data_IF_602690398948
#
_entry.id   IF_602690398948
#
_cell.length_a   1.000
_cell.length_b   1.000
_cell.length_c   1.000
_cell.angle_alpha   90.00
_cell.angle_beta   90.00
_cell.angle_gamma   90.00
#
_symmetry.space_group_name_H-M   'P 1'
#
loop_
_entity.id
_entity.type
_entity.pdbx_description
1 polymer ?
#
# COMPACT_ATOMS: atom_id res chain seq x y z
N UNK A 1 38.46 -6.43 6.40
CA UNK A 1 38.08 -8.11 5.74
C UNK A 1 37.38 -8.74 6.52
N UNK A 2 35.89 -8.65 6.19
CA UNK A 2 34.73 -9.66 6.83
C UNK A 2 35.04 -10.78 6.26
N UNK A 3 35.06 -12.04 6.97
CA UNK A 3 34.68 -12.92 7.19
C UNK A 3 33.43 -13.44 6.34
N UNK A 4 34.30 -14.43 5.07
CA UNK A 4 33.38 -14.79 4.58
C UNK A 4 32.71 -16.59 5.17
N UNK A 5 31.68 -16.10 5.85
CA UNK A 5 31.64 -17.66 7.28
C UNK A 5 31.22 -18.76 5.76
N UNK A 6 31.60 -19.72 6.14
CA UNK A 6 31.13 -21.06 5.08
C UNK A 6 29.72 -21.67 5.40
N UNK A 7 29.30 -20.97 4.77
CA UNK A 7 27.73 -21.36 4.58
C UNK A 7 27.66 -22.73 3.79
N UNK A 8 27.54 -23.87 5.17
CA UNK A 8 27.23 -25.13 4.67
C UNK A 8 26.14 -25.23 3.59
N UNK A 9 25.96 -26.07 3.07
CA UNK A 9 25.30 -26.63 1.76
C UNK A 9 23.56 -26.67 2.67
N UNK A 10 23.62 -26.87 3.62
CA UNK A 10 22.70 -27.07 4.40
C UNK A 10 22.01 -26.15 4.77
N UNK A 11 22.78 -24.92 5.56
CA UNK A 11 21.88 -23.81 5.55
C UNK A 11 21.56 -22.90 4.73
N UNK A 12 22.48 -23.27 3.49
CA UNK A 12 21.44 -22.28 2.57
C UNK A 12 20.52 -23.00 1.77
N UNK A 13 20.41 -24.15 1.93
CA UNK A 13 18.43 -24.93 1.75
C UNK A 13 17.60 -24.30 2.38
N UNK A 14 18.52 -24.88 3.71
CA UNK A 14 17.03 -24.35 4.94
C UNK A 14 16.27 -22.69 4.89
N UNK A 15 17.87 -22.30 4.82
CA UNK A 15 17.11 -20.37 4.57
C UNK A 15 16.85 -19.99 3.01
N UNK A 16 16.53 -20.73 1.88
CA UNK A 16 16.24 -20.43 0.51
C UNK A 16 14.79 -20.96 1.39
N UNK A 17 14.51 -22.00 1.77
CA UNK A 17 13.34 -22.83 1.66
C UNK A 17 12.47 -22.01 2.68
N UNK A 18 13.15 -21.62 3.94
CA UNK A 18 13.00 -20.12 4.48
C UNK A 18 12.09 -18.88 4.10
N UNK A 19 12.98 -18.53 2.74
CA UNK A 19 12.90 -16.95 2.45
C UNK A 19 11.53 -18.02 1.37
N UNK A 20 11.26 -18.88 1.00
CA UNK A 20 10.56 -19.48 -0.33
C UNK A 20 9.02 -19.05 0.08
N UNK A 21 8.97 -20.22 1.34
CA UNK A 21 7.33 -20.68 2.08
C UNK A 21 7.62 -18.85 2.80
N UNK A 22 8.65 -18.11 2.86
CA UNK A 22 8.04 -16.77 3.72
C UNK A 22 6.88 -15.70 1.98
N UNK A 23 7.59 -15.90 1.40
CA UNK A 23 7.02 -15.52 0.29
C UNK A 23 5.80 -16.07 -0.33
N UNK A 24 5.29 -17.68 -0.38
CA UNK A 24 4.28 -17.82 -0.42
C UNK A 24 3.48 -17.62 0.46
N UNK A 25 4.05 -17.41 1.67
CA UNK A 25 2.97 -16.69 2.78
C UNK A 25 1.89 -15.58 2.48
N UNK A 26 2.90 -14.47 2.42
CA UNK A 26 2.85 -13.38 1.93
C UNK A 26 1.55 -13.11 0.96
N UNK A 27 2.21 -14.29 -0.06
CA UNK A 27 1.41 -14.27 -1.75
C UNK A 27 0.22 -14.87 -1.62
N UNK A 28 0.13 -15.87 -0.92
CA UNK A 28 -1.21 -16.95 -0.24
C UNK A 28 -2.41 -16.21 -0.47
N UNK A 29 -2.66 -14.89 0.58
CA UNK A 29 -4.27 -14.07 0.43
C UNK A 29 -4.14 -13.04 -0.78
N UNK A 30 -3.01 -13.22 -1.52
CA UNK A 30 -3.49 -12.08 -2.37
C UNK A 30 -3.71 -12.96 -3.80
N UNK A 31 -3.28 -14.12 -3.78
CA UNK A 31 -3.70 -15.08 -4.68
C UNK A 31 -5.37 -15.16 -4.20
N UNK A 32 -5.65 -15.69 -3.14
CA UNK A 32 -7.27 -16.09 -2.82
C UNK A 32 -7.93 -14.96 -3.12
N UNK A 33 -7.59 -13.37 -2.66
CA UNK A 33 -8.33 -12.50 -3.24
C UNK A 33 -8.18 -12.52 -4.90
N UNK A 34 -7.55 -12.47 -5.75
CA UNK A 34 -7.41 -12.44 -6.84
C UNK A 34 -8.00 -13.58 -7.19
N UNK A 35 -8.28 -14.95 -7.14
CA UNK A 35 -9.22 -16.71 -7.35
C UNK A 35 -10.75 -15.80 -7.24
N UNK A 36 -11.17 -15.20 -6.00
CA UNK A 36 -12.43 -14.85 -5.76
C UNK A 36 -13.02 -14.01 -6.37
N UNK A 37 -11.94 -12.73 -6.93
CA UNK A 37 -12.55 -11.47 -7.61
C UNK A 37 -13.26 -11.89 -9.03
N UNK A 38 -13.18 -13.34 -9.64
CA UNK A 38 -14.03 -14.14 -10.41
C UNK A 38 -15.35 -14.54 -9.65
N UNK A 39 -15.27 -14.80 -8.41
CA UNK A 39 -16.53 -15.54 -7.75
C UNK A 39 -18.26 -14.44 -7.79
N UNK A 40 -19.21 -14.80 -8.74
CA UNK A 40 -20.14 -14.68 -8.98
C UNK A 40 -20.97 -14.56 -7.66
N UNK A 41 -20.54 -13.81 -6.66
CA UNK A 41 -21.20 -13.60 -5.54
C UNK A 41 -21.57 -12.05 -4.91
N UNK A 42 -22.69 -11.71 -4.74
CA UNK A 42 -22.66 -10.59 -3.99
C UNK A 42 -21.85 -10.35 -2.98
N UNK A 43 -21.53 -11.23 -1.71
CA UNK A 43 -20.58 -10.69 -0.88
C UNK A 43 -19.94 -11.58 -1.29
N UNK A 44 -18.40 -11.11 -0.02
CA UNK A 44 -17.26 -12.22 -0.37
C UNK A 44 -17.55 -13.15 0.86
N UNK A 45 -17.59 -14.24 0.16
CA UNK A 45 -17.76 -15.42 0.47
C UNK A 45 -17.18 -16.63 0.11
N UNK A 46 -16.66 -17.93 0.98
CA UNK A 46 -15.35 -18.79 1.09
C UNK A 46 -16.36 -19.89 -0.20
N UNK A 47 -17.80 -19.63 -0.06
CA UNK A 47 -18.34 -20.52 -1.27
C UNK A 47 -18.25 -19.82 -2.80
N UNK A 48 -17.77 -21.12 -3.55
CA UNK A 48 -17.85 -20.36 -5.04
C UNK A 48 -18.92 -20.71 -5.84
N UNK A 49 -19.70 -19.84 -6.06
CA UNK A 49 -21.02 -19.51 -6.82
C UNK A 49 -21.52 -19.52 -8.02
N UNK A 50 -19.88 -19.34 -8.78
CA UNK A 50 -19.81 -19.49 -10.53
C UNK A 50 -18.20 -18.60 -10.75
N UNK A 51 -18.07 -18.46 -12.05
CA UNK A 51 -17.09 -17.67 -12.46
C UNK A 51 -17.96 -16.39 -13.22
N UNK A 52 -17.97 -14.82 -13.33
CA UNK A 52 -17.94 -13.94 -13.84
C UNK A 52 -16.80 -13.16 -14.07
N UNK A 53 -17.04 -12.34 -15.79
CA UNK A 53 -16.89 -10.85 -15.53
C UNK A 53 -17.28 -9.71 -15.37
N UNK A 54 -18.77 -9.77 -15.40
CA UNK A 54 -19.58 -8.60 -15.52
C UNK A 54 -19.21 -7.59 -14.31
N UNK A 55 -18.43 -8.06 -13.00
CA UNK A 55 -17.71 -7.56 -12.29
C UNK A 55 -16.61 -6.31 -12.83
N UNK A 56 -16.25 -6.82 -14.20
CA UNK A 56 -15.43 -6.13 -14.75
C UNK A 56 -15.87 -5.32 -16.12
N UNK A 57 -16.72 -6.03 -17.08
CA UNK A 57 -17.14 -5.29 -17.81
C UNK A 57 -18.61 -5.27 -18.11
N UNK A 58 -19.38 -5.01 -17.04
CA UNK A 58 -21.23 -5.16 -16.90
C UNK A 58 -21.26 -3.34 -16.26
N UNK A 59 -22.52 -3.04 -16.92
CA UNK A 59 -23.31 -1.65 -16.80
C UNK A 59 -23.21 -1.11 -15.08
N UNK A 60 -22.58 -2.08 -14.09
CA UNK A 60 -22.75 -1.62 -13.12
C UNK A 60 -21.12 -1.51 -12.72
N UNK A 61 -20.17 -1.61 -13.33
CA UNK A 61 -18.97 -0.89 -13.25
C UNK A 61 -18.92 -0.03 -12.74
N UNK A 62 -18.04 0.17 -11.81
CA UNK A 62 -17.63 1.57 -10.85
C UNK A 62 -17.77 2.95 -11.46
N UNK A 63 -18.32 3.59 -12.07
CA UNK A 63 -18.58 4.96 -12.74
C UNK A 63 -17.96 6.19 -12.04
N UNK A 64 -16.79 6.50 -12.81
CA UNK A 64 -15.50 7.28 -12.63
C UNK A 64 -15.78 8.66 -12.09
N UNK A 65 -16.10 8.70 -10.70
CA UNK A 65 -15.85 10.11 -10.08
C UNK A 65 -14.79 10.04 -9.56
N UNK A 66 -13.80 10.65 -10.74
CA UNK A 66 -12.68 10.50 -10.99
C UNK A 66 -11.96 11.64 -10.43
N UNK A 67 -12.41 13.07 -10.57
CA UNK A 67 -11.64 13.93 -10.68
C UNK A 67 -11.28 14.79 -9.85
N UNK A 68 -11.95 14.30 -8.26
CA UNK A 68 -11.86 14.77 -7.27
C UNK A 68 -10.98 13.95 -6.34
N UNK A 69 -11.35 12.66 -6.45
CA UNK A 69 -10.47 11.70 -6.36
C UNK A 69 -8.90 11.68 -6.45
N UNK A 70 -8.66 12.14 -7.94
CA UNK A 70 -7.50 11.64 -8.46
C UNK A 70 -6.58 13.22 -7.95
N UNK A 71 -7.34 14.25 -8.07
CA UNK A 71 -6.75 15.53 -6.79
C UNK A 71 -6.05 15.03 -6.16
N UNK A 72 -6.98 14.39 -4.97
CA UNK A 72 -6.54 13.96 -3.77
C UNK A 72 -5.37 13.34 -3.74
N UNK A 73 -5.46 12.19 -4.79
CA UNK A 73 -4.30 11.09 -4.67
C UNK A 73 -3.26 11.44 -5.18
N UNK A 74 -3.25 12.77 -6.35
CA UNK A 74 -2.15 13.54 -6.95
C UNK A 74 -1.73 14.06 -5.35
N UNK A 75 -2.30 14.84 -4.37
CA UNK A 75 -2.03 15.72 -3.89
C UNK A 75 -0.88 14.91 -2.53
N UNK A 76 -1.83 13.80 -2.38
CA UNK A 76 -1.18 12.96 -1.50
C UNK A 76 0.58 12.00 -1.70
N UNK A 77 0.12 11.58 -3.25
CA UNK A 77 1.16 10.72 -3.65
C UNK A 77 2.73 11.52 -3.87
N UNK A 78 2.07 12.76 -5.11
CA UNK A 78 3.42 13.81 -5.20
C UNK A 78 4.44 14.15 -3.59
N UNK A 79 3.47 14.17 -2.51
CA UNK A 79 4.11 14.64 -0.96
C UNK A 79 5.25 13.32 -0.99
N UNK A 80 4.63 11.84 -1.35
CA UNK A 80 5.87 11.26 -1.01
C UNK A 80 7.01 10.81 -1.71
N UNK A 81 6.75 11.09 -3.08
CA UNK A 81 7.52 11.07 -4.30
C UNK A 81 8.52 12.19 -4.40
N UNK A 82 7.96 12.97 -3.72
CA UNK A 82 9.25 14.06 -4.05
C UNK A 82 10.21 14.06 -2.49
N UNK A 83 9.82 12.90 -1.50
CA UNK A 83 10.52 12.88 -0.84
C UNK A 83 11.61 11.96 -1.17
N UNK A 84 11.42 10.89 -1.68
CA UNK A 84 12.26 10.17 -2.81
C UNK A 84 12.88 10.42 -3.29
N UNK A 85 12.37 11.32 -3.94
CA UNK A 85 13.29 12.28 -5.34
C UNK A 85 13.95 13.18 -4.92
N UNK A 86 14.10 13.29 -3.71
CA UNK A 86 14.71 15.06 -3.23
C UNK A 86 15.71 14.10 -2.20
N UNK A 87 15.94 13.36 -1.72
CA UNK A 87 16.90 12.45 -0.88
C UNK A 87 17.56 11.51 -1.82
N UNK A 88 17.54 11.61 -2.98
CA UNK A 88 18.48 11.65 -4.44
C UNK A 88 19.04 12.57 -4.53
N UNK A 89 18.37 13.63 -5.02
CA UNK A 89 18.84 14.83 -5.07
C UNK A 89 20.16 15.19 -4.83
N UNK A 90 19.33 15.39 -3.14
CA UNK A 90 20.48 15.82 -2.50
C UNK A 90 22.09 15.38 -2.28
N UNK A 91 22.22 14.30 -2.81
CA UNK A 91 23.04 13.81 -3.15
C UNK A 91 24.30 13.66 -4.46
N UNK A 92 23.51 14.23 -5.42
CA UNK A 92 23.92 14.97 -6.43
C UNK A 92 24.83 16.02 -6.19
N UNK A 93 25.93 16.06 -6.90
CA UNK A 93 26.94 16.35 -7.06
C UNK A 93 26.73 17.39 -8.10
N UNK A 94 26.63 19.01 -7.84
CA UNK A 94 26.47 20.04 -8.82
C UNK A 94 27.27 20.43 -9.71
N UNK A 95 28.62 19.91 -9.55
CA UNK A 95 30.08 20.30 -10.31
C UNK A 95 30.05 19.32 -11.50
N UNK A 96 29.45 17.92 -11.35
CA UNK A 96 28.73 17.40 -12.71
C UNK A 96 28.10 18.05 -13.78
N UNK A 97 27.03 18.60 -13.27
CA UNK A 97 26.40 19.34 -13.76
C UNK A 97 26.97 20.43 -14.78
N UNK A 98 28.09 20.98 -14.14
CA UNK A 98 28.95 22.17 -14.67
C UNK A 98 30.38 21.99 -15.00
N UNK A 99 30.94 20.73 -15.13
CA UNK A 99 31.91 19.95 -16.02
C UNK A 99 31.04 19.69 -17.21
N UNK A 100 29.84 18.73 -17.60
CA UNK A 100 29.00 19.35 -18.55
C UNK A 100 28.85 20.25 -19.29
N UNK A 101 28.58 21.33 -19.18
CA UNK A 101 28.53 22.80 -19.03
C UNK A 101 29.57 23.39 -20.36
N UNK A 102 30.70 23.15 -19.29
CA UNK A 102 32.59 23.59 -19.64
C UNK A 102 32.54 23.34 -21.20
N UNK A 103 32.01 22.02 -22.24
CA UNK A 103 32.44 22.03 -23.40
C UNK A 103 31.14 22.51 -24.55
N UNK A 104 30.53 23.56 -24.10
CA UNK A 104 29.29 24.38 -24.85
C UNK A 104 27.94 23.70 -24.37
N UNK A 105 27.74 22.68 -23.77
CA UNK A 105 26.27 22.31 -23.75
C UNK A 105 25.38 23.28 -23.15
N UNK A 106 24.24 23.04 -23.52
CA UNK A 106 23.03 24.47 -22.76
C UNK A 106 22.58 23.81 -21.14
N UNK A 107 22.26 24.59 -20.68
CA UNK A 107 21.80 23.82 -19.26
C UNK A 107 20.69 22.82 -19.22
N UNK A 108 19.68 22.40 -19.84
CA UNK A 108 18.92 21.86 -20.27
C UNK A 108 19.35 20.39 -20.77
N UNK A 109 20.64 20.35 -21.55
CA UNK A 109 21.24 19.23 -22.40
C UNK A 109 21.99 19.12 -20.63
N UNK A 110 22.43 19.94 -20.13
CA UNK A 110 23.18 18.92 -18.91
C UNK A 110 22.58 18.38 -17.66
N UNK A 111 21.30 19.15 -17.81
CA UNK A 111 20.20 18.02 -16.68
C UNK A 111 19.36 16.82 -17.28
N UNK A 112 19.06 17.11 -18.64
CA UNK A 112 18.70 16.04 -19.38
C UNK A 112 19.94 14.47 -19.53
N UNK A 113 21.05 15.01 -19.37
CA UNK A 113 21.84 14.03 -19.33
C UNK A 113 22.59 13.73 -18.57
N UNK A 114 22.97 14.38 -17.96
CA UNK A 114 23.47 13.72 -16.10
C UNK A 114 22.56 13.85 -15.38
N UNK A 115 21.84 15.10 -15.06
CA UNK A 115 20.71 14.81 -13.86
C UNK A 115 19.54 13.93 -13.60
N UNK A 116 19.06 13.63 -14.69
CA UNK A 116 18.05 13.08 -15.12
C UNK A 116 18.18 11.37 -15.10
N UNK A 117 19.81 11.06 -15.76
CA UNK A 117 19.77 9.48 -15.61
C UNK A 117 20.48 9.19 -14.34
N UNK A 118 21.41 10.10 -13.61
CA UNK A 118 21.64 10.04 -11.87
C UNK A 118 20.24 10.18 -11.21
N UNK A 119 18.71 10.70 -11.40
CA UNK A 119 17.49 10.26 -10.89
C UNK A 119 16.89 9.15 -11.55
N UNK A 120 16.88 8.44 -12.20
CA UNK A 120 16.26 7.29 -12.82
C UNK A 120 15.63 6.37 -12.17
N UNK A 121 17.01 5.76 -11.43
CA UNK A 121 16.61 4.52 -10.36
C UNK A 121 16.07 5.39 -9.02
N UNK A 122 15.71 6.72 -8.88
CA UNK A 122 14.96 7.22 -7.69
C UNK A 122 13.68 7.68 -8.18
N UNK A 123 13.45 7.63 -9.57
CA UNK A 123 11.82 7.90 -10.12
C UNK A 123 11.60 6.97 -10.45
N UNK A 124 12.45 5.63 -10.31
CA UNK A 124 11.59 4.39 -10.95
C UNK A 124 11.04 3.96 -9.38
N UNK A 125 11.83 3.97 -8.48
CA UNK A 125 11.67 3.49 -6.89
C UNK A 125 10.49 4.17 -6.69
N UNK A 126 10.47 5.59 -6.85
CA UNK A 126 9.47 6.64 -6.10
C UNK A 126 7.92 6.40 -7.10
N UNK A 127 8.03 6.07 -8.35
CA UNK A 127 6.86 5.34 -9.18
C UNK A 127 6.77 4.02 -8.71
N UNK A 128 7.52 2.76 -8.09
CA UNK A 128 6.54 2.04 -7.50
C UNK A 128 6.21 2.13 -6.13
N UNK A 129 7.02 2.91 -5.07
CA UNK A 129 6.03 3.67 -4.28
C UNK A 129 4.61 4.51 -4.12
N UNK A 130 4.68 4.95 -5.24
CA UNK A 130 3.71 5.44 -5.60
C UNK A 130 2.31 4.89 -6.65
N UNK A 131 2.86 3.44 -6.76
CA UNK A 131 1.74 2.81 -7.19
C UNK A 131 1.19 1.79 -5.96
N UNK A 132 1.99 1.50 -5.22
CA UNK A 132 1.76 1.18 -4.20
C UNK A 132 0.68 1.67 -3.25
N UNK A 133 1.23 3.24 -3.16
CA UNK A 133 0.63 3.84 -1.85
C UNK A 133 -0.77 4.10 -2.39
N UNK A 134 -0.86 4.50 -3.58
CA UNK A 134 -2.10 4.24 -4.52
C UNK A 134 -3.73 3.63 -3.99
N UNK A 135 -3.00 2.04 -4.28
CA UNK A 135 -3.79 1.26 -3.66
C UNK A 135 -4.50 1.09 -2.27
N UNK A 136 -3.12 1.45 -1.45
CA UNK A 136 -3.36 1.44 0.12
C UNK A 136 -4.24 2.70 0.46
N UNK A 137 -4.16 3.43 -0.26
CA UNK A 137 -5.06 5.18 0.47
C UNK A 137 -6.20 5.59 0.56
N UNK A 138 -6.86 4.61 1.32
CA UNK A 138 -8.27 4.16 1.41
C UNK A 138 -8.83 5.38 1.51
N UNK A 139 -8.59 6.15 2.90
CA UNK A 139 -8.94 7.24 3.65
C UNK A 139 -8.85 8.55 3.15
N UNK A 140 -7.84 9.17 2.04
CA UNK A 140 -8.21 10.11 1.24
C UNK A 140 -9.54 9.67 0.01
N UNK A 141 -9.48 8.65 -0.60
CA UNK A 141 -10.22 8.09 -1.32
C UNK A 141 -11.80 8.41 -0.83
N UNK A 142 -12.11 7.88 0.70
CA UNK A 142 -12.93 8.02 1.03
C UNK A 142 -13.71 9.03 1.50
N UNK A 143 -12.79 9.82 2.01
CA UNK A 143 -13.25 11.56 2.54
C UNK A 143 -13.41 12.53 1.34
N UNK A 144 -13.10 12.16 0.35
CA UNK A 144 -13.20 12.84 -1.19
C UNK A 144 -14.45 12.15 -2.42
N UNK A 145 -15.10 11.01 -1.78
CA UNK A 145 -15.51 10.22 -2.39
C UNK A 145 -17.07 10.85 -2.50
N UNK A 146 -17.78 11.37 -3.38
CA UNK A 146 -19.23 11.98 -3.34
C UNK A 146 -20.07 11.24 -3.89
N UNK A 147 -20.65 11.34 -5.12
CA UNK A 147 -21.97 10.60 -5.41
C UNK A 147 -21.03 8.97 -6.42
N UNK A 148 -19.78 9.14 -6.55
CA UNK A 148 -19.03 8.19 -7.46
C UNK A 148 -18.05 7.91 -6.97
N UNK A 149 -17.65 6.54 -6.16
CA UNK A 149 -17.04 5.77 -5.17
C UNK A 149 -15.83 4.89 -6.57
N UNK A 150 -14.53 5.16 -6.01
CA UNK A 150 -13.62 4.28 -6.51
C UNK A 150 -13.54 2.83 -5.74
N UNK A 151 -13.42 1.81 -6.72
CA UNK A 151 -13.35 0.53 -6.38
C UNK A 151 -12.80 -0.20 -4.80
N UNK A 152 -11.92 0.91 -4.69
CA UNK A 152 -11.62 0.47 -3.01
C UNK A 152 -12.29 0.21 -1.83
N UNK A 153 -13.67 1.55 -2.31
CA UNK A 153 -14.91 2.15 -1.80
C UNK A 153 -15.90 1.41 -1.68
N UNK A 154 -15.94 1.21 -2.91
CA UNK A 154 -17.31 0.21 -3.72
C UNK A 154 -17.07 -1.06 -2.51
N UNK A 155 -16.02 -1.65 -3.06
CA UNK A 155 -16.14 -3.03 -2.46
C UNK A 155 -16.32 -3.08 -0.99
N UNK A 156 -15.70 -2.00 -0.51
CA UNK A 156 -15.98 -1.86 1.40
C UNK A 156 -17.66 -1.43 1.55
N UNK A 157 -18.62 -0.65 1.07
CA UNK A 157 -19.58 0.02 1.05
C UNK A 157 -20.71 -1.40 0.92
N UNK A 158 -19.56 -2.17 -0.23
CA UNK A 158 -20.53 -4.06 -0.05
C UNK A 158 -20.39 -4.56 0.58
N UNK A 159 -19.06 -4.55 1.61
CA UNK A 159 -18.74 -5.30 2.59
C UNK A 159 -19.68 -4.75 3.85
N UNK A 160 -19.82 -3.70 3.97
CA UNK A 160 -20.81 -3.24 5.13
C UNK A 160 -22.48 -3.45 4.63
N UNK A 161 -22.93 -3.11 3.65
CA UNK A 161 -23.63 -3.51 3.05
C UNK A 161 -24.41 -5.03 3.00
N UNK A 162 -23.34 -6.26 3.70
CA UNK A 162 -23.34 -7.21 4.26
C UNK A 162 -23.10 -7.94 5.61
N UNK A 163 -22.66 -6.56 6.04
CA UNK A 163 -22.34 -6.59 7.49
C UNK A 163 -23.44 -5.89 8.34
N UNK A 164 -24.48 -7.20 8.95
CA UNK A 164 -25.58 -6.82 9.89
C UNK A 164 -24.66 -5.60 10.99
N UNK A 165 -25.68 -4.79 11.23
CA UNK A 165 -25.00 -3.53 12.42
C UNK A 165 -25.12 -4.57 13.82
N UNK A 166 -25.28 -5.60 13.86
CA UNK A 166 -25.38 -6.66 14.98
C UNK A 166 -23.32 -6.64 15.25
N UNK A 167 -22.71 -7.30 14.39
CA UNK A 167 -21.16 -7.07 14.41
C UNK A 167 -20.29 -5.97 14.98
N UNK A 168 -20.71 -4.81 14.49
CA UNK A 168 -20.48 -3.60 14.84
C UNK A 168 -21.03 -3.66 16.16
N UNK A 169 -21.97 -3.67 16.56
CA UNK A 169 -22.74 -3.47 17.78
C UNK A 169 -22.02 -4.54 18.82
N UNK A 170 -21.93 -5.39 18.37
CA UNK A 170 -20.97 -6.54 19.29
C UNK A 170 -19.26 -6.11 19.38
N UNK A 171 -19.06 -5.90 18.27
CA UNK A 171 -17.66 -5.25 18.58
C UNK A 171 -17.49 -4.05 19.24
N UNK A 172 -18.63 -3.21 19.41
CA UNK A 172 -18.46 -1.77 20.22
C UNK A 172 -18.77 -2.51 21.92
N UNK A 173 -19.52 -3.69 21.89
CA UNK A 173 -19.82 -3.67 23.22
C UNK A 173 -18.59 -4.62 24.26
N UNK A 174 -18.10 -5.75 23.37
CA UNK A 174 -16.77 -6.03 23.16
C UNK A 174 -15.56 -5.52 23.16
N UNK A 175 -15.40 -4.30 22.90
CA UNK A 175 -14.41 -3.31 23.12
C UNK A 175 -14.64 -2.47 24.49
N UNK A 176 -15.83 -1.72 24.37
CA UNK A 176 -16.14 -1.19 26.36
C UNK A 176 -16.34 -2.16 27.70
N UNK A 177 -16.63 -3.57 26.82
CA UNK A 177 -15.71 -4.53 27.84
C UNK A 177 -15.10 -4.97 28.54
N UNK A 178 -13.96 -4.74 27.41
CA UNK A 178 -12.45 -4.79 27.84
C UNK A 178 -12.08 -3.48 28.21
N UNK A 179 -12.48 -2.69 27.34
CA UNK A 179 -11.56 -0.67 28.44
C UNK A 179 -12.20 -1.01 30.25
N UNK A 180 -13.78 -1.75 30.25
CA UNK A 180 -14.34 -1.69 31.67
C UNK A 180 -13.19 -2.40 32.02
N UNK A 181 -13.00 -3.88 31.93
CA UNK A 181 -11.95 -4.78 33.19
C UNK A 181 -10.84 -4.14 32.27
N UNK A 182 -9.97 -3.63 31.90
CA UNK A 182 -8.67 -3.00 31.92
C UNK A 182 -8.75 -1.48 33.08
N UNK A 183 -9.96 -1.21 33.23
CA UNK A 183 -10.06 0.16 33.97
C UNK A 183 -10.21 -0.65 35.49
N UNK A 184 -10.92 -1.39 35.57
CA UNK A 184 -10.93 -2.28 36.94
C UNK A 184 -9.91 -2.80 37.18
N UNK A 185 -8.86 -3.33 36.57
CA UNK A 185 -7.60 -3.84 36.77
C UNK A 185 -6.57 -2.71 36.81
N UNK A 186 -6.61 -1.63 36.42
CA UNK A 186 -5.81 -0.61 37.10
C UNK A 186 -6.01 0.22 38.45
N UNK A 187 -7.43 0.05 38.31
CA UNK A 187 -7.88 0.91 39.78
C UNK A 187 -7.44 -0.79 40.57
N UNK A 188 -7.84 -1.37 40.94
CA UNK A 188 -7.01 -3.14 41.65
C UNK A 188 -6.03 -3.42 41.65
N UNK A 189 -5.09 -2.70 40.43
CA UNK A 189 -3.62 -2.62 41.20
C UNK A 189 -3.08 -1.37 41.67
N UNK A 190 -3.89 -0.80 42.41
CA UNK A 190 -3.25 0.43 43.44
C UNK A 190 -2.39 -0.54 44.38
N UNK A 191 -0.71 0.20 44.62
CA UNK A 191 -0.22 -0.76 45.96
C UNK A 191 -0.87 -0.61 47.01
N UNK A 192 -1.01 -1.26 47.63
CA UNK A 192 -0.94 -1.85 49.07
C UNK A 192 0.31 -0.31 49.63
N UNK A 193 -0.67 0.72 50.46
CA UNK A 193 0.29 1.96 51.25
C UNK A 193 1.36 0.99 52.36
N UNK A 194 2.30 0.72 51.99
CA UNK A 194 3.03 0.68 53.55
C UNK A 194 2.54 2.03 54.74
#
# INVERSE_FOLDING_TARGET
MIPSISSSRFYRVSYLCYVVLFFIFLITPLLVVAAFSFNDSLFPSLRWNGFTWDWYLGENAPRLGLVLVSLGQFAFITTIATLVISTRLRKFDITQEEAAMNPGASRMTAIATVTLPFLKPALLGAGVVAFLMSFENFNTTLMLAGSDTPLTIAMFDRLREGSTPVLNAASVLLMAGSAYLALVSLFAQRPDKQ
#
